data_IF_320406966173
#
_entry.id   IF_320406966173
#
_cell.length_a   1.000
_cell.length_b   1.000
_cell.length_c   1.000
_cell.angle_alpha   90.00
_cell.angle_beta   90.00
_cell.angle_gamma   90.00
#
_symmetry.space_group_name_H-M   'P 1'
#
loop_
_entity.id
_entity.type
_entity.pdbx_description
1 polymer ?
#
# COMPACT_ATOMS: atom_id res chain seq x y z
N UNK A 1 -79.50 6.44 -20.62
CA UNK A 1 -79.78 5.56 -19.47
C UNK A 1 -79.44 4.39 -19.39
N UNK A 2 -78.62 4.02 -18.46
CA UNK A 2 -78.23 3.86 -17.61
C UNK A 2 -79.15 2.56 -17.29
N UNK A 3 -78.45 1.42 -15.96
CA UNK A 3 -77.80 1.62 -15.11
C UNK A 3 -76.78 0.45 -15.61
N UNK A 4 -75.01 1.38 -14.53
CA UNK A 4 -73.84 0.78 -14.19
C UNK A 4 -74.81 -0.38 -13.05
N UNK A 5 -74.61 -1.69 -13.13
CA UNK A 5 -74.30 -2.88 -12.04
C UNK A 5 -72.80 -3.47 -11.74
N UNK A 6 -72.37 -1.86 -11.30
CA UNK A 6 -71.11 -2.10 -10.90
C UNK A 6 -71.17 -2.46 -9.51
N UNK A 7 -71.64 -3.41 -8.96
CA UNK A 7 -71.69 -4.08 -7.85
C UNK A 7 -70.64 -5.67 -7.31
N UNK A 8 -71.20 -6.31 -8.32
CA UNK A 8 -70.72 -7.88 -8.58
C UNK A 8 -69.58 -7.69 -9.25
N UNK A 9 -68.67 -7.09 -9.62
CA UNK A 9 -67.34 -6.71 -10.12
C UNK A 9 -66.66 -6.08 -9.20
N UNK A 10 -67.06 -5.86 -8.14
CA UNK A 10 -65.71 -5.32 -7.03
C UNK A 10 -65.87 -6.29 -6.07
N UNK A 11 -67.13 -7.09 -5.99
CA UNK A 11 -66.49 -8.73 -4.97
C UNK A 11 -66.17 -9.22 -5.48
N UNK A 12 -65.64 -9.38 -6.98
CA UNK A 12 -64.69 -10.47 -7.26
C UNK A 12 -63.29 -10.10 -7.27
N UNK A 13 -63.30 -8.11 -6.89
CA UNK A 13 -61.86 -7.85 -7.08
C UNK A 13 -60.86 -7.36 -5.88
N UNK A 14 -61.79 -7.95 -4.59
CA UNK A 14 -61.16 -8.10 -3.31
C UNK A 14 -60.77 -9.39 -2.98
N UNK A 15 -60.77 -10.70 -3.49
CA UNK A 15 -60.20 -11.86 -3.87
C UNK A 15 -58.60 -11.75 -4.04
N UNK A 16 -58.13 -10.72 -4.68
CA UNK A 16 -56.89 -10.74 -4.93
C UNK A 16 -56.03 -10.09 -3.53
N UNK A 17 -55.98 -10.91 -2.67
CA UNK A 17 -55.32 -10.75 -1.83
C UNK A 17 -54.30 -10.44 -1.78
N UNK A 18 -53.40 -9.47 -2.28
CA UNK A 18 -51.86 -9.77 -2.04
C UNK A 18 -51.19 -9.82 -1.20
N UNK A 19 -50.56 -11.16 -0.98
CA UNK A 19 -49.82 -11.84 -0.39
C UNK A 19 -48.34 -11.29 0.09
N UNK A 20 -48.65 -10.24 0.85
CA UNK A 20 -47.97 -9.22 1.56
C UNK A 20 -46.49 -9.89 2.01
N UNK A 21 -45.13 -10.92 1.59
CA UNK A 21 -44.33 -11.00 1.93
C UNK A 21 -43.70 -10.36 2.89
N UNK A 22 -44.27 -9.24 4.04
CA UNK A 22 -43.74 -8.15 4.98
C UNK A 22 -42.90 -9.27 5.98
N UNK A 23 -43.76 -10.61 6.65
CA UNK A 23 -43.07 -10.99 7.46
C UNK A 23 -41.24 -11.41 7.38
N UNK A 24 -41.59 -12.14 6.42
CA UNK A 24 -40.00 -12.46 5.97
C UNK A 24 -38.62 -11.64 6.37
N UNK A 25 -38.46 -10.71 6.03
CA UNK A 25 -37.10 -9.84 6.56
C UNK A 25 -37.09 -9.41 7.86
N UNK A 26 -38.33 -9.22 8.70
CA UNK A 26 -38.71 -8.46 9.71
C UNK A 26 -38.37 -9.35 11.01
N UNK A 27 -38.47 -11.03 10.48
CA UNK A 27 -39.00 -12.13 11.12
C UNK A 27 -37.79 -12.74 11.41
N UNK A 28 -36.86 -12.36 10.34
CA UNK A 28 -35.48 -12.67 10.23
C UNK A 28 -34.69 -11.31 11.06
N UNK A 29 -34.70 -10.63 11.15
CA UNK A 29 -34.25 -9.68 12.16
C UNK A 29 -34.69 -9.66 13.17
N UNK A 30 -35.78 -9.93 13.35
CA UNK A 30 -36.49 -9.83 14.55
C UNK A 30 -36.29 -11.31 15.66
N UNK A 31 -35.28 -11.99 15.03
CA UNK A 31 -34.89 -13.01 15.89
C UNK A 31 -35.27 -14.16 15.82
N UNK A 32 -36.57 -14.63 14.94
CA UNK A 32 -37.25 -15.60 14.41
C UNK A 32 -36.06 -16.58 14.12
N UNK A 33 -35.42 -16.37 13.90
CA UNK A 33 -34.38 -17.05 12.84
C UNK A 33 -33.70 -17.65 13.46
N UNK A 34 -32.62 -17.01 14.59
CA UNK A 34 -31.79 -17.13 15.98
C UNK A 34 -32.10 -17.67 16.74
N UNK A 35 -33.43 -18.04 16.93
CA UNK A 35 -34.58 -18.77 18.26
C UNK A 35 -34.62 -20.26 17.64
N UNK A 36 -34.14 -20.26 16.24
CA UNK A 36 -34.09 -21.82 15.15
C UNK A 36 -33.22 -22.69 16.81
N UNK A 37 -33.84 -23.79 16.93
CA UNK A 37 -32.84 -25.42 17.74
C UNK A 37 -31.49 -25.22 17.08
N UNK A 38 -31.58 -25.12 15.47
CA UNK A 38 -30.11 -25.22 14.83
C UNK A 38 -29.67 -24.41 14.48
N UNK A 39 -29.74 -22.87 14.76
CA UNK A 39 -29.55 -21.78 14.65
C UNK A 39 -28.24 -21.50 15.89
N UNK A 40 -29.15 -22.23 17.40
CA UNK A 40 -28.65 -22.00 18.47
C UNK A 40 -27.50 -22.93 18.67
N UNK A 41 -27.41 -23.99 18.01
CA UNK A 41 -26.20 -24.78 18.12
C UNK A 41 -25.32 -24.61 17.19
N UNK A 42 -25.38 -23.75 16.47
CA UNK A 42 -24.34 -23.27 15.74
C UNK A 42 -23.54 -21.93 16.27
N UNK A 43 -24.35 -21.30 17.12
CA UNK A 43 -23.50 -20.11 17.42
C UNK A 43 -22.05 -19.96 18.06
N UNK A 44 -21.71 -20.82 18.76
CA UNK A 44 -20.23 -21.32 19.06
C UNK A 44 -19.55 -21.03 17.84
N UNK A 45 -19.92 -21.68 16.91
CA UNK A 45 -19.22 -21.56 15.50
C UNK A 45 -18.87 -20.49 14.71
N UNK A 46 -20.19 -19.29 14.99
CA UNK A 46 -20.12 -17.99 14.33
C UNK A 46 -19.47 -17.32 15.28
N UNK A 47 -19.27 -17.61 16.84
CA UNK A 47 -18.20 -16.89 17.71
C UNK A 47 -16.48 -17.11 17.06
N UNK A 48 -16.61 -18.27 16.92
CA UNK A 48 -15.15 -18.71 16.18
C UNK A 48 -14.90 -17.80 15.12
N UNK A 49 -15.86 -17.81 14.16
CA UNK A 49 -15.60 -17.04 13.04
C UNK A 49 -15.18 -15.54 13.03
N UNK A 50 -15.73 -14.84 14.19
CA UNK A 50 -16.02 -13.23 14.90
C UNK A 50 -14.40 -13.24 15.25
N UNK A 51 -14.00 -14.40 16.01
CA UNK A 51 -12.42 -13.90 16.97
C UNK A 51 -11.94 -14.20 15.48
N UNK A 52 -11.78 -14.86 13.84
CA UNK A 52 -10.65 -14.96 13.02
C UNK A 52 -11.51 -13.31 12.39
N UNK A 53 -12.22 -12.91 12.42
CA UNK A 53 -12.52 -12.01 11.52
C UNK A 53 -11.66 -10.47 12.42
N UNK A 54 -11.75 -10.41 14.27
CA UNK A 54 -10.81 -10.03 14.72
C UNK A 54 -9.54 -9.72 14.34
N UNK A 55 -9.14 -10.90 14.24
CA UNK A 55 -7.75 -11.50 13.74
C UNK A 55 -7.69 -10.86 12.75
N UNK A 56 -8.24 -11.17 12.00
CA UNK A 56 -8.06 -10.63 10.51
C UNK A 56 -7.70 -9.17 10.55
N UNK A 57 -8.72 -8.21 10.83
CA UNK A 57 -8.73 -6.82 10.69
C UNK A 57 -7.41 -6.12 11.53
N UNK A 58 -7.24 -7.06 12.52
CA UNK A 58 -5.58 -6.43 13.05
C UNK A 58 -4.46 -6.66 12.77
N UNK A 59 -4.54 -8.08 12.07
CA UNK A 59 -3.44 -8.47 11.00
C UNK A 59 -3.63 -7.31 10.03
N UNK A 60 -4.35 -7.29 9.82
CA UNK A 60 -4.75 -6.12 8.05
C UNK A 60 -4.03 -4.87 8.57
N UNK A 61 -4.23 -4.26 9.58
CA UNK A 61 -4.04 -2.72 10.12
C UNK A 61 -2.58 -2.71 10.24
N UNK A 62 -1.69 -4.05 11.02
CA UNK A 62 -0.31 -3.88 10.79
C UNK A 62 0.35 -3.79 9.42
N UNK A 63 -0.30 -5.17 8.73
CA UNK A 63 0.53 -5.19 7.34
C UNK A 63 0.42 -3.81 6.45
N UNK A 64 -0.49 -3.34 6.85
CA UNK A 64 -0.76 -1.43 5.84
C UNK A 64 0.29 -0.91 6.31
N UNK A 65 0.45 -0.66 7.50
CA UNK A 65 1.52 0.66 8.15
C UNK A 65 2.76 -0.39 7.79
N UNK A 66 3.35 -1.59 7.64
CA UNK A 66 4.98 -1.71 7.59
C UNK A 66 4.50 -1.81 6.18
N UNK A 67 3.73 -2.19 5.00
CA UNK A 67 4.08 -1.53 3.89
C UNK A 67 4.84 -0.29 3.71
N UNK A 68 3.74 0.89 3.98
CA UNK A 68 4.13 2.06 4.10
C UNK A 68 5.20 2.84 4.44
N UNK A 69 5.77 2.08 5.45
CA UNK A 69 7.40 2.53 6.63
C UNK A 69 8.02 1.72 5.45
N UNK A 70 8.04 0.18 4.99
CA UNK A 70 8.92 0.01 4.33
C UNK A 70 9.34 0.62 2.15
N UNK A 71 8.32 1.19 1.95
CA UNK A 71 7.93 2.51 0.64
C UNK A 71 9.14 3.53 1.39
N UNK A 72 9.09 4.02 2.71
CA UNK A 72 9.53 5.27 3.07
C UNK A 72 10.94 5.16 3.34
N UNK A 73 11.42 3.75 3.95
CA UNK A 73 12.64 3.34 3.99
C UNK A 73 13.33 2.77 2.60
N UNK A 74 13.14 2.56 1.56
CA UNK A 74 13.32 2.14 0.53
C UNK A 74 13.64 3.47 -0.54
N UNK A 75 12.70 4.38 -0.20
CA UNK A 75 13.08 5.84 -0.65
C UNK A 75 14.10 6.53 -0.01
N UNK A 76 14.54 6.63 1.14
CA UNK A 76 15.60 6.83 1.74
C UNK A 76 16.58 6.46 1.49
N UNK A 77 16.68 5.25 1.52
CA UNK A 77 18.48 4.48 0.94
C UNK A 77 18.18 5.04 -0.12
N UNK A 78 17.38 4.88 -1.54
CA UNK A 78 18.10 5.39 -2.84
C UNK A 78 18.06 6.53 -2.63
N UNK A 79 17.66 7.69 -1.80
CA UNK A 79 18.41 9.34 -1.67
C UNK A 79 19.54 8.95 -1.28
N UNK A 80 20.01 8.64 0.20
CA UNK A 80 20.75 8.58 0.15
C UNK A 80 22.20 8.18 -0.58
N UNK A 81 21.74 7.07 -1.41
CA UNK A 81 22.27 6.62 -2.66
C UNK A 81 23.00 7.74 -3.50
N UNK A 82 22.01 8.45 -3.59
CA UNK A 82 21.63 9.26 -4.94
C UNK A 82 22.49 10.09 -4.18
N UNK A 83 22.83 10.78 -3.00
CA UNK A 83 23.68 11.75 -2.75
C UNK A 83 25.07 11.21 -2.35
N UNK A 84 25.34 9.85 -1.65
CA UNK A 84 26.49 9.35 -1.76
C UNK A 84 27.27 9.59 -3.22
N UNK A 85 26.66 9.35 -4.37
CA UNK A 85 27.34 9.24 -5.57
C UNK A 85 27.49 10.69 -6.25
N UNK A 86 26.52 11.59 -5.97
CA UNK A 86 26.87 12.83 -5.95
C UNK A 86 28.27 13.28 -5.77
N UNK A 87 28.09 13.18 -4.03
CA UNK A 87 29.38 14.13 -3.05
C UNK A 87 30.47 13.00 -3.62
N UNK A 88 30.39 11.96 -4.20
CA UNK A 88 31.51 11.18 -4.41
C UNK A 88 31.84 11.37 -5.85
N UNK A 89 31.05 12.11 -6.75
CA UNK A 89 31.38 12.34 -8.35
C UNK A 89 31.78 13.74 -8.18
N UNK A 90 31.44 15.00 -7.42
CA UNK A 90 32.12 16.28 -6.71
C UNK A 90 33.56 16.45 -6.44
N UNK A 91 34.07 15.67 -5.27
CA UNK A 91 35.27 14.88 -4.86
C UNK A 91 36.09 14.43 -6.43
N UNK A 92 36.02 13.40 -6.92
CA UNK A 92 36.46 13.42 -8.28
C UNK A 92 36.68 14.27 -9.11
N UNK A 93 35.70 15.35 -9.18
CA UNK A 93 35.56 16.04 -10.26
C UNK A 93 36.77 17.05 -9.65
N UNK A 94 37.00 17.66 -8.43
CA UNK A 94 37.74 18.02 -7.71
C UNK A 94 38.85 17.85 -8.05
N UNK A 95 39.60 16.20 -7.52
CA UNK A 95 40.57 15.81 -7.57
C UNK A 95 41.30 15.73 -8.78
N UNK A 96 40.26 16.20 -10.13
CA UNK A 96 41.15 15.27 -11.76
C UNK A 96 42.17 16.44 -11.59
N UNK A 97 42.86 16.18 -12.08
CA UNK A 97 44.46 16.75 -12.43
C UNK A 97 44.12 17.87 -13.11
N UNK A 98 43.42 17.98 -14.36
CA UNK A 98 43.13 19.23 -14.97
C UNK A 98 42.63 20.49 -13.78
N UNK A 99 41.59 19.98 -12.79
CA UNK A 99 40.58 21.31 -12.29
C UNK A 99 41.87 21.44 -11.00
N UNK A 100 43.01 20.08 -10.05
CA UNK A 100 43.83 20.63 -9.44
C UNK A 100 45.19 21.84 -9.72
N UNK A 101 45.44 21.29 -11.37
CA UNK A 101 46.52 21.76 -11.74
C UNK A 101 45.75 23.98 -12.12
N UNK A 102 44.53 23.96 -12.75
CA UNK A 102 43.58 25.24 -12.89
C UNK A 102 43.56 25.99 -11.24
N UNK A 103 43.39 25.51 -10.73
CA UNK A 103 43.31 25.59 -8.76
C UNK A 103 44.97 26.36 -8.40
N UNK A 104 45.81 25.19 -8.71
CA UNK A 104 46.99 25.51 -8.51
C UNK A 104 47.80 26.82 -8.82
N UNK A 105 46.81 26.98 -10.45
CA UNK A 105 47.60 28.10 -10.75
C UNK A 105 46.71 29.55 -10.58
N UNK A 106 45.77 29.41 -10.13
CA UNK A 106 45.02 30.64 -9.79
C UNK A 106 45.43 31.02 -8.72
N UNK A 107 45.43 30.34 -7.46
CA UNK A 107 46.11 30.32 -6.02
C UNK A 107 47.69 30.50 -6.30
N UNK A 108 48.17 30.78 -7.46
CA UNK A 108 49.46 31.58 -7.83
C UNK A 108 50.94 30.38 -7.00
N UNK A 109 50.61 29.49 -6.65
CA UNK A 109 51.77 27.75 -6.44
C UNK A 109 51.92 27.90 -7.96
N UNK A 110 53.48 28.17 -8.20
CA UNK A 110 54.75 27.80 -9.19
C UNK A 110 54.45 26.38 -9.72
N UNK A 111 53.63 25.07 -9.15
CA UNK A 111 53.77 23.89 -9.51
C UNK A 111 53.37 23.63 -10.90
N UNK A 112 54.54 23.36 -11.40
CA UNK A 112 53.80 22.26 -13.07
C UNK A 112 53.97 20.74 -13.14
N UNK A 113 52.57 20.52 -13.95
CA UNK A 113 52.60 18.92 -13.96
C UNK A 113 53.84 18.42 -14.67
N UNK A 114 54.00 17.07 -14.22
CA UNK A 114 55.15 16.01 -14.14
C UNK A 114 54.65 15.45 -16.02
N UNK A 115 55.16 16.41 -16.93
CA UNK A 115 55.07 15.69 -18.11
C UNK A 115 55.86 14.29 -19.00
N UNK A 116 57.18 14.18 -17.80
CA UNK A 116 57.77 13.08 -18.57
C UNK A 116 57.56 11.79 -17.23
N UNK A 117 57.68 10.72 -17.73
CA UNK A 117 57.35 9.40 -17.07
C UNK A 117 58.41 9.56 -16.16
N UNK A 118 58.28 8.51 -15.01
CA UNK A 118 59.05 8.00 -13.90
C UNK A 118 59.97 7.11 -14.70
N UNK A 119 61.41 7.17 -14.19
CA UNK A 119 62.20 5.95 -14.92
C UNK A 119 62.27 5.17 -13.69
N UNK A 120 62.43 3.81 -14.10
CA UNK A 120 62.21 2.74 -13.60
C UNK A 120 63.93 2.72 -13.14
N UNK A 121 64.53 2.49 -11.81
CA UNK A 121 65.77 2.04 -12.09
C UNK A 121 65.86 0.52 -11.70
N UNK A 122 66.33 -0.12 -12.80
CA UNK A 122 66.34 -1.56 -12.60
C UNK A 122 67.77 -1.89 -12.10
N UNK A 123 68.22 -2.01 -10.52
CA UNK A 123 69.21 -2.79 -10.21
C UNK A 123 69.99 -4.13 -10.47
N UNK A 124 70.71 -4.34 -11.30
CA UNK A 124 71.21 -5.58 -11.59
C UNK A 124 71.82 -6.02 -10.82
N UNK A 125 71.56 -6.80 -9.94
CA UNK A 125 72.75 -7.30 -8.69
C UNK A 125 73.81 -8.38 -9.37
N UNK A 126 74.90 -7.97 -8.86
CA UNK A 126 76.21 -8.44 -9.24
C UNK A 126 76.33 -9.39 -8.93
#
# INVERSE_FOLDING_TARGET
MSDFNNDKTFEELDAVTINNKKGSIKDFIGGGFLTSENVIKQIPYVLFLLVIAIIYIGNRYQAEKIVRETIALKNEVKELRAESITTTSELMYISKQSEVAKLVKEKGLDLKEAVVPPKKIVVEKE
#
